data_IF_789298825376
#
_entry.id   IF_789298825376
#
_cell.length_a   1.000
_cell.length_b   1.000
_cell.length_c   1.000
_cell.angle_alpha   90.00
_cell.angle_beta   90.00
_cell.angle_gamma   90.00
#
_symmetry.space_group_name_H-M   'P 1'
#
loop_
_entity.id
_entity.type
_entity.pdbx_description
1 polymer ?
#
# COMPACT_ATOMS: atom_id res chain seq x y z
N UNK A 1 -9.41 33.04 -8.05
CA UNK A 1 -8.10 31.39 -8.25
C UNK A 1 -6.96 32.07 -7.35
N UNK A 2 -6.46 31.42 -6.04
CA UNK A 2 -5.84 31.58 -5.52
C UNK A 2 -4.01 30.54 -5.54
N UNK A 3 -3.09 31.69 -6.40
CA UNK A 3 -1.80 30.83 -6.82
C UNK A 3 -1.29 30.31 -5.26
N UNK A 4 -0.75 28.78 -5.19
CA UNK A 4 0.14 28.13 -4.52
C UNK A 4 1.51 28.87 -4.47
N UNK A 5 1.41 29.05 -2.84
CA UNK A 5 2.89 29.41 -2.43
C UNK A 5 3.98 28.55 -2.63
N UNK A 6 5.14 28.86 -2.63
CA UNK A 6 6.72 28.08 -2.99
C UNK A 6 6.67 26.83 -2.03
N UNK A 7 6.09 27.01 -0.72
CA UNK A 7 6.19 26.23 0.30
C UNK A 7 4.70 25.00 -0.66
N UNK A 8 3.81 25.31 -0.75
CA UNK A 8 2.68 24.44 -1.37
C UNK A 8 3.07 23.70 -2.47
N UNK A 9 3.78 24.16 -3.22
CA UNK A 9 4.52 23.79 -4.26
C UNK A 9 5.58 22.73 -4.29
N UNK A 10 6.26 22.76 -3.36
CA UNK A 10 7.45 22.13 -2.54
C UNK A 10 6.95 20.61 -1.95
N UNK A 11 5.51 21.05 -1.43
CA UNK A 11 4.88 19.64 -1.36
C UNK A 11 4.41 19.02 -2.20
N UNK A 12 3.77 19.63 -2.98
CA UNK A 12 3.26 18.87 -4.20
C UNK A 12 4.08 18.20 -4.99
N UNK A 13 5.28 18.57 -5.39
CA UNK A 13 6.40 17.98 -6.41
C UNK A 13 7.07 16.84 -5.19
N UNK A 14 7.21 17.10 -3.91
CA UNK A 14 7.43 15.84 -3.22
C UNK A 14 6.37 14.99 -3.29
N UNK A 15 5.20 14.91 -3.30
CA UNK A 15 4.03 14.60 -3.25
C UNK A 15 4.24 13.42 -4.80
N UNK A 16 4.29 14.33 -5.50
CA UNK A 16 4.29 13.88 -7.26
C UNK A 16 5.91 12.58 -7.33
N UNK A 17 6.73 13.55 -6.85
CA UNK A 17 8.04 12.48 -7.51
C UNK A 17 7.79 10.92 -6.28
N UNK A 18 7.00 10.98 -5.33
CA UNK A 18 7.06 10.01 -4.35
C UNK A 18 5.98 9.35 -4.98
N UNK A 19 4.90 9.41 -5.81
CA UNK A 19 4.30 8.81 -6.27
C UNK A 19 4.87 8.03 -7.34
N UNK A 20 5.23 8.63 -7.94
CA UNK A 20 5.37 8.09 -9.56
C UNK A 20 6.90 7.22 -8.88
N UNK A 21 7.95 7.39 -8.21
CA UNK A 21 8.65 6.55 -7.59
C UNK A 21 8.27 5.54 -7.30
N UNK A 22 7.16 5.64 -6.34
CA UNK A 22 6.40 4.38 -6.01
C UNK A 22 5.71 3.30 -6.72
N UNK A 23 5.10 3.82 -7.85
CA UNK A 23 4.44 3.21 -9.41
C UNK A 23 6.00 3.11 -10.14
N UNK A 24 6.98 3.55 -10.50
CA UNK A 24 7.54 2.51 -11.43
C UNK A 24 8.53 1.51 -10.34
N UNK A 25 8.30 1.46 -9.57
CA UNK A 25 8.82 0.34 -8.44
C UNK A 25 8.01 -0.97 -8.31
N UNK A 26 6.65 -0.41 -8.29
CA UNK A 26 5.27 -1.59 -8.14
C UNK A 26 5.51 -2.21 -10.06
N UNK A 27 5.58 -1.41 -10.85
CA UNK A 27 5.55 -2.23 -12.25
C UNK A 27 6.76 -2.88 -12.40
N UNK A 28 7.93 -2.44 -12.05
CA UNK A 28 9.21 -2.92 -11.76
C UNK A 28 9.03 -4.45 -11.44
N UNK A 29 8.64 -4.19 -10.32
CA UNK A 29 8.56 -5.39 -9.78
C UNK A 29 7.68 -6.13 -10.35
N UNK A 30 6.52 -6.21 -11.25
CA UNK A 30 6.02 -7.20 -11.47
C UNK A 30 5.77 -7.75 -12.81
N UNK A 31 7.32 -6.81 -13.48
CA UNK A 31 7.58 -7.12 -14.77
C UNK A 31 8.65 -8.52 -14.57
N UNK A 32 9.47 -8.69 -13.25
CA UNK A 32 10.30 -9.12 -13.02
C UNK A 32 10.12 -10.27 -11.89
N UNK A 33 9.30 -9.82 -11.19
CA UNK A 33 9.08 -11.20 -9.99
C UNK A 33 7.73 -11.80 -10.48
N UNK A 34 7.38 -12.60 -9.40
CA UNK A 34 6.13 -13.47 -9.58
C UNK A 34 5.09 -12.55 -9.34
N UNK A 35 3.87 -11.98 -10.30
CA UNK A 35 2.73 -11.49 -9.75
C UNK A 35 2.34 -11.79 -8.33
N UNK A 36 2.04 -13.40 -8.44
CA UNK A 36 1.08 -13.53 -7.48
C UNK A 36 2.07 -13.46 -5.82
N UNK A 37 3.05 -13.36 -5.69
CA UNK A 37 4.11 -12.54 -4.59
C UNK A 37 3.91 -11.13 -4.34
N UNK A 38 3.37 -10.37 -5.31
CA UNK A 38 3.22 -8.97 -5.49
C UNK A 38 1.77 -8.43 -5.01
N UNK A 39 0.69 -8.93 -5.37
CA UNK A 39 -0.39 -8.84 -5.18
C UNK A 39 -0.97 -8.01 -3.79
N UNK A 40 0.11 -9.01 -3.29
CA UNK A 40 -0.57 -8.98 -1.55
C UNK A 40 -0.05 -7.13 -1.12
N UNK A 41 1.14 -6.86 -1.57
CA UNK A 41 2.15 -5.53 -1.31
C UNK A 41 0.96 -4.98 -2.14
N UNK A 42 -0.04 -4.75 -3.02
CA UNK A 42 -0.92 -3.60 -3.51
C UNK A 42 -1.80 -3.64 -2.44
N UNK A 43 -2.71 -4.43 -1.71
CA UNK A 43 -3.31 -4.26 -0.66
C UNK A 43 -3.08 -3.72 0.61
N UNK A 44 -1.48 -3.95 0.65
CA UNK A 44 -0.72 -3.51 2.18
C UNK A 44 -1.01 -1.75 2.40
N UNK A 45 -0.85 -1.21 0.85
CA UNK A 45 -0.70 0.23 0.54
C UNK A 45 -2.16 0.82 1.59
N UNK A 46 -3.29 0.24 2.15
CA UNK A 46 -4.81 0.26 2.60
C UNK A 46 -4.62 0.86 3.81
N UNK A 47 -3.69 -0.37 4.40
CA UNK A 47 -3.27 -0.49 5.68
C UNK A 47 -2.84 0.59 6.13
N UNK A 48 -1.82 1.31 4.85
CA UNK A 48 -0.41 2.13 5.11
C UNK A 48 -1.49 3.59 5.58
N UNK A 49 -2.88 3.18 4.34
CA UNK A 49 -3.40 4.83 4.21
C UNK A 49 -4.29 5.35 5.56
N UNK A 50 -4.79 3.79 6.07
CA UNK A 50 -5.43 4.12 6.96
C UNK A 50 -5.04 4.55 8.57
N UNK A 51 -3.65 3.86 8.54
CA UNK A 51 -2.75 4.05 9.61
C UNK A 51 -2.41 5.53 9.65
N UNK A 52 -1.68 6.32 8.14
CA UNK A 52 -1.80 7.83 8.27
C UNK A 52 -2.76 8.62 8.17
N UNK A 53 -4.47 8.29 8.29
CA UNK A 53 -4.99 8.60 7.96
C UNK A 53 -5.41 8.87 9.53
N UNK A 54 -5.47 7.86 10.62
CA UNK A 54 -5.35 7.82 12.23
C UNK A 54 -4.25 8.96 12.66
N UNK A 55 -3.50 8.97 12.02
CA UNK A 55 -2.24 9.62 12.54
C UNK A 55 -1.76 11.36 12.16
N UNK A 56 -2.14 11.50 11.19
CA UNK A 56 -1.95 12.85 10.60
C UNK A 56 -3.34 13.46 10.08
N UNK A 57 -4.32 12.68 9.86
CA UNK A 57 -5.67 13.28 10.39
C UNK A 57 -6.90 13.60 11.16
N UNK A 58 -6.07 12.18 12.24
CA UNK A 58 -6.55 12.13 13.33
C UNK A 58 -8.33 11.56 13.16
N UNK A 59 -8.71 10.65 11.58
CA UNK A 59 -10.02 10.16 12.02
C UNK A 59 -9.67 8.89 12.45
N UNK A 60 -11.21 9.22 13.29
CA UNK A 60 -11.91 8.07 13.97
C UNK A 60 -12.30 6.72 13.16
N UNK A 61 -11.92 5.82 12.96
CA UNK A 61 -12.59 4.79 11.88
C UNK A 61 -13.80 3.98 12.51
N UNK A 62 -14.85 3.71 11.99
CA UNK A 62 -16.13 2.52 12.36
C UNK A 62 -15.59 1.48 12.49
N UNK A 63 -16.57 0.86 12.76
CA UNK A 63 -16.27 -0.60 13.14
C UNK A 63 -16.40 -1.33 11.09
N UNK A 64 -16.46 -0.88 10.75
CA UNK A 64 -16.69 -1.64 9.11
C UNK A 64 -15.48 -1.52 8.70
N UNK A 65 -15.12 0.25 9.03
CA UNK A 65 -13.84 0.04 8.35
C UNK A 65 -12.45 -0.55 9.17
N UNK A 66 -12.44 -0.90 10.45
CA UNK A 66 -11.74 -1.87 11.03
C UNK A 66 -11.93 -3.21 10.78
N UNK A 67 -12.77 -3.81 10.70
CA UNK A 67 -13.59 -4.96 9.79
C UNK A 67 -12.61 -5.02 8.29
N UNK A 68 -12.63 -4.13 7.59
CA UNK A 68 -12.06 -3.78 6.47
C UNK A 68 -11.01 -4.23 6.17
N UNK A 69 -10.01 -3.26 7.45
CA UNK A 69 -8.79 -3.86 7.63
C UNK A 69 -8.17 -5.12 8.08
N UNK A 70 -9.09 -5.51 8.79
CA UNK A 70 -8.81 -6.88 8.99
C UNK A 70 -8.69 -8.13 8.19
N UNK A 71 -10.08 -7.84 6.90
CA UNK A 71 -9.68 -8.65 6.05
C UNK A 71 -8.50 -8.69 5.43
N UNK A 72 -8.26 -7.37 4.93
CA UNK A 72 -6.55 -6.61 4.16
C UNK A 72 -5.99 -7.52 4.34
N UNK A 73 -5.52 -7.05 6.18
CA UNK A 73 -4.47 -7.84 6.88
C UNK A 73 -4.42 -9.57 6.94
N UNK A 74 -4.92 -9.81 6.75
CA UNK A 74 -5.44 -11.57 6.82
C UNK A 74 -5.28 -12.06 5.93
N UNK A 75 -5.86 -11.40 4.23
CA UNK A 75 -6.12 -12.40 3.18
C UNK A 75 -4.50 -12.07 2.91
N UNK A 76 -3.78 -10.70 3.51
CA UNK A 76 -2.40 -10.97 2.52
C UNK A 76 -1.49 -11.82 3.20
N UNK A 77 -1.37 -12.05 4.59
CA UNK A 77 -0.98 -12.71 5.78
C UNK A 77 -0.81 -14.48 5.11
N UNK A 78 -2.67 -14.46 4.82
CA UNK A 78 -2.57 -16.28 4.23
C UNK A 78 -1.93 -16.48 3.01
N UNK A 79 -2.27 -15.51 2.06
CA UNK A 79 -1.19 -15.53 0.53
C UNK A 79 0.47 -16.01 1.01
N UNK A 80 1.42 -15.18 1.92
CA UNK A 80 2.34 -15.53 2.18
C UNK A 80 2.22 -17.09 2.53
N UNK A 81 1.82 -16.68 3.53
CA UNK A 81 1.75 -18.47 4.01
C UNK A 81 1.75 -19.60 2.87
N UNK A 82 0.55 -19.32 2.12
CA UNK A 82 0.35 -20.77 1.27
C UNK A 82 0.79 -20.36 0.25
N UNK A 83 2.01 -19.70 -0.22
CA UNK A 83 3.18 -19.31 -1.44
C UNK A 83 4.48 -20.26 -0.18
N UNK A 84 4.69 -19.86 0.92
CA UNK A 84 5.45 -20.94 1.61
C UNK A 84 5.28 -22.26 1.54
N UNK A 85 4.29 -22.51 1.51
CA UNK A 85 3.76 -24.08 1.35
C UNK A 85 4.20 -24.52 0.30
N UNK A 86 3.24 -24.01 -1.01
CA UNK A 86 3.69 -24.62 -2.14
C UNK A 86 5.28 -24.39 -2.58
N UNK A 87 5.58 -23.46 -2.03
CA UNK A 87 7.40 -23.81 -2.41
C UNK A 87 8.14 -25.01 -1.48
N UNK A 88 7.55 -25.17 -0.62
CA UNK A 88 8.11 -26.85 -0.04
C UNK A 88 7.77 -27.96 -0.66
N UNK A 89 6.52 -27.86 -1.14
CA UNK A 89 5.92 -28.89 -1.74
C UNK A 89 6.21 -29.29 -3.25
N UNK A 90 7.13 -28.28 -3.96
CA UNK A 90 8.09 -28.23 -5.04
C UNK A 90 9.73 -28.84 -4.58
N UNK A 91 10.15 -29.22 -3.60
CA UNK A 91 10.99 -29.52 -3.14
C UNK A 91 11.48 -30.63 -2.69
#
# INVERSE_FOLDING_TARGET
FIWPSFGEIKILMVGIASGVTAYYLLVGATRYGDASLIAPFRYSRLVFALLLSILILGERPDLMTWLGAFIVVFSGYFIVLRERNIKNLKK
#
